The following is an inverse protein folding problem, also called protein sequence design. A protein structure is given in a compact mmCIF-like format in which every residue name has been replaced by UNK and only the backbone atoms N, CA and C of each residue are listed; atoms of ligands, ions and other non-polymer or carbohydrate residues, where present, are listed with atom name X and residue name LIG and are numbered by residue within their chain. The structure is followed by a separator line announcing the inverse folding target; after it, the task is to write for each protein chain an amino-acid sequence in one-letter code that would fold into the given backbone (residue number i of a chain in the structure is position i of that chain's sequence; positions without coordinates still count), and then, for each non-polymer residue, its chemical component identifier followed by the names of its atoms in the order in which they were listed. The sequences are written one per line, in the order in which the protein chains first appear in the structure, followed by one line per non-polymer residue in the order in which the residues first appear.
data_IF_082920102195
#
_entry.id   IF_082920102195
#
_cell.length_a   1.000
_cell.length_b   1.000
_cell.length_c   1.000
_cell.angle_alpha   90.00
_cell.angle_beta   90.00
_cell.angle_gamma   90.00
#
_symmetry.space_group_name_H-M   'P 1'
#
loop_
_entity.id
_entity.type
_entity.pdbx_description
1 polymer ?
#
# COMPACT_ATOMS: atom_id res chain seq x y z
N UNK A 1 -51.07 -1.69 -19.01
CA UNK A 1 -50.07 -2.41 -18.04
C UNK A 1 -49.99 -1.26 -17.07
N UNK A 2 -50.01 -1.71 -15.69
CA UNK A 2 -49.68 -0.56 -14.60
C UNK A 2 -48.08 -0.38 -14.61
N UNK A 3 -47.68 0.34 -14.77
CA UNK A 3 -45.67 0.43 -15.40
C UNK A 3 -45.34 0.64 -14.02
N UNK A 4 -46.46 2.02 -13.77
CA UNK A 4 -45.77 2.60 -11.77
C UNK A 4 -45.98 1.91 -10.80
N UNK A 5 -46.89 0.40 -10.96
CA UNK A 5 -46.98 -0.33 -10.09
C UNK A 5 -45.90 -1.31 -10.23
N UNK A 6 -45.22 -1.58 -11.21
CA UNK A 6 -44.00 -2.09 -11.59
C UNK A 6 -42.80 -2.07 -10.93
N UNK A 7 -42.84 -0.23 -11.79
CA UNK A 7 -41.42 0.68 -11.05
C UNK A 7 -41.33 0.84 -9.11
N UNK A 8 -42.50 1.21 -8.31
CA UNK A 8 -42.81 0.90 -7.04
C UNK A 8 -41.86 -0.36 -6.67
N UNK A 9 -42.91 -1.77 -7.20
CA UNK A 9 -42.13 -2.62 -6.38
C UNK A 9 -40.27 -2.80 -6.54
N UNK A 10 -40.15 -2.84 -7.49
CA UNK A 10 -38.61 -2.75 -8.02
C UNK A 10 -37.70 -1.25 -6.97
N UNK A 11 -37.93 -0.72 -7.08
CA UNK A 11 -37.53 0.93 -6.33
C UNK A 11 -37.55 0.27 -4.75
N UNK A 12 -38.72 -0.26 -4.98
CA UNK A 12 -38.91 -0.42 -2.92
C UNK A 12 -37.74 -1.29 -2.50
N UNK A 13 -37.60 -3.03 -3.54
CA UNK A 13 -36.60 -3.88 -3.17
C UNK A 13 -35.22 -3.45 -3.59
N UNK A 14 -35.26 -2.07 -4.21
CA UNK A 14 -33.96 -2.04 -4.20
C UNK A 14 -33.28 -0.95 -3.17
N UNK A 15 -34.10 -0.23 -2.77
CA UNK A 15 -34.24 0.26 -1.35
C UNK A 15 -34.19 -0.09 -0.32
N UNK A 16 -34.89 -0.94 -0.20
CA UNK A 16 -34.53 -1.64 1.44
C UNK A 16 -33.11 -2.92 1.29
N UNK A 17 -32.42 -3.48 -0.44
CA UNK A 17 -31.35 -3.81 -0.63
C UNK A 17 -29.99 -2.83 -0.46
N UNK A 18 -30.17 -1.03 -0.66
CA UNK A 18 -29.34 -0.47 -0.27
C UNK A 18 -29.06 -0.09 1.09
N UNK A 19 -30.21 -0.51 1.78
CA UNK A 19 -30.41 0.19 3.38
C UNK A 19 -29.18 -1.32 4.35
N UNK A 20 -29.32 -2.55 3.49
CA UNK A 20 -28.89 -3.79 4.21
C UNK A 20 -27.21 -3.82 3.72
N UNK A 21 -27.14 -3.35 2.49
CA UNK A 21 -25.98 -2.88 1.81
C UNK A 21 -25.37 -1.94 3.05
N UNK A 22 -25.69 -0.92 3.37
CA UNK A 22 -25.10 0.00 4.05
C UNK A 22 -24.85 -0.10 5.08
N UNK A 23 -25.56 -1.16 6.23
CA UNK A 23 -25.31 -1.97 6.80
C UNK A 23 -24.10 -2.69 7.03
N UNK A 24 -23.83 -3.37 6.06
CA UNK A 24 -22.66 -4.73 5.86
C UNK A 24 -21.01 -3.55 5.57
N UNK A 25 -21.40 -2.01 4.75
CA UNK A 25 -20.22 -1.75 4.64
C UNK A 25 -20.12 -0.44 5.77
N UNK A 26 -21.05 -0.36 6.67
CA UNK A 26 -21.27 0.54 7.67
C UNK A 26 -19.89 -0.08 8.95
N UNK A 27 -18.73 0.36 9.51
CA UNK A 27 -17.53 -0.01 9.96
C UNK A 27 -16.84 -0.90 9.18
N UNK A 28 -16.83 -1.47 8.05
CA UNK A 28 -15.75 -1.97 7.91
C UNK A 28 -14.68 -0.89 6.70
N UNK A 29 -13.33 -0.89 7.32
CA UNK A 29 -12.11 -0.35 6.72
C UNK A 29 -11.86 -1.16 5.33
N UNK A 30 -13.11 -1.34 4.92
CA UNK A 30 -12.85 -2.58 3.88
C UNK A 30 -11.64 -1.87 2.14
N UNK A 31 -10.19 -1.81 2.41
CA UNK A 31 -8.86 -1.42 1.37
C UNK A 31 -9.41 -2.84 0.80
N UNK A 32 -9.97 -2.60 -0.56
CA UNK A 32 -9.41 -4.02 -1.32
C UNK A 32 -7.88 -3.09 -2.49
N UNK A 33 -7.26 -4.20 -1.92
CA UNK A 33 -5.56 -3.88 -2.86
C UNK A 33 -6.08 -4.39 -4.58
N UNK A 34 -6.65 -3.65 -5.35
CA UNK A 34 -7.16 -3.89 -6.51
C UNK A 34 -5.91 -3.60 -7.60
N UNK A 35 -5.19 -2.93 -7.39
CA UNK A 35 -4.13 -2.43 -7.92
C UNK A 35 -3.07 -2.71 -7.85
N UNK A 36 -2.36 -3.20 -9.06
CA UNK A 36 -0.64 -3.56 -8.29
C UNK A 36 0.23 -3.28 -7.36
N UNK A 37 0.50 -1.72 -7.48
CA UNK A 37 0.58 -0.85 -6.24
C UNK A 37 0.28 -1.24 -5.06
N UNK A 38 -1.17 -1.22 -4.84
CA UNK A 38 -1.68 -1.28 -3.51
C UNK A 38 -1.51 -2.56 -3.14
N UNK A 39 -1.26 -3.53 -4.01
CA UNK A 39 -0.88 -5.08 -3.53
C UNK A 39 -0.03 -5.24 -3.12
N UNK A 40 1.21 -4.46 -3.66
CA UNK A 40 2.50 -4.37 -3.83
C UNK A 40 3.12 -4.01 -1.83
N UNK A 41 2.42 -2.81 -1.71
CA UNK A 41 2.04 -1.92 -0.47
C UNK A 41 1.56 -2.72 0.74
N UNK A 42 0.49 -3.56 0.75
CA UNK A 42 -0.77 -4.20 1.03
C UNK A 42 0.53 -5.09 1.65
N UNK A 43 1.51 -6.00 1.07
CA UNK A 43 2.09 -6.94 1.32
C UNK A 43 3.18 -6.76 1.99
N UNK A 44 3.93 -5.84 1.91
CA UNK A 44 5.07 -5.23 2.62
C UNK A 44 3.99 -5.07 4.06
N UNK A 45 3.36 -4.13 4.27
CA UNK A 45 2.93 -4.00 5.59
C UNK A 45 2.31 -5.08 6.35
N UNK A 46 2.13 -6.19 5.52
CA UNK A 46 1.16 -7.04 6.67
C UNK A 46 2.60 -8.21 6.98
N UNK A 47 3.83 -8.47 6.63
CA UNK A 47 4.97 -8.79 6.47
C UNK A 47 6.25 -8.36 7.92
N UNK A 48 6.80 -9.00 8.61
CA UNK A 48 7.79 -8.40 9.19
C UNK A 48 8.85 -7.61 8.29
N UNK A 49 9.86 -6.70 8.51
CA UNK A 49 10.66 -6.38 7.38
C UNK A 49 12.10 -6.26 9.04
N UNK A 50 13.32 -6.78 7.80
CA UNK A 50 14.49 -6.57 8.72
C UNK A 50 15.29 -4.89 8.11
N UNK A 51 16.14 -4.75 8.90
CA UNK A 51 17.06 -3.71 8.04
C UNK A 51 18.60 -4.33 7.89
N UNK A 52 18.80 -4.39 6.90
CA UNK A 52 20.22 -4.61 6.57
C UNK A 52 21.35 -3.63 6.83
N UNK A 53 22.74 -3.81 6.87
CA UNK A 53 23.56 -2.82 7.99
C UNK A 53 23.40 -1.36 7.14
N UNK A 54 23.30 -1.21 6.14
CA UNK A 54 23.26 -0.23 4.81
C UNK A 54 22.25 0.75 5.23
N UNK A 55 20.99 -0.03 5.39
CA UNK A 55 19.77 0.75 5.70
C UNK A 55 20.02 1.04 6.75
N UNK A 56 20.62 0.71 7.56
CA UNK A 56 20.44 1.08 9.09
C UNK A 56 21.48 2.25 9.65
N UNK A 57 22.43 2.63 8.32
CA UNK A 57 24.03 3.68 8.65
C UNK A 57 22.59 4.81 7.47
N UNK A 58 21.79 4.53 6.49
CA UNK A 58 21.12 5.70 6.08
C UNK A 58 20.14 5.78 6.88
N UNK A 59 19.24 5.54 7.37
CA UNK A 59 18.40 5.85 8.20
C UNK A 59 18.88 6.82 9.29
N UNK A 60 20.11 6.31 10.13
CA UNK A 60 21.22 7.50 11.08
C UNK A 60 21.70 8.48 10.76
N UNK A 61 21.77 8.52 9.24
CA UNK A 61 23.02 9.20 8.26
C UNK A 61 21.62 10.65 7.83
N UNK A 62 20.62 9.82 8.19
CA UNK A 62 19.23 11.33 7.60
C UNK A 62 18.71 11.76 8.73
N UNK A 63 18.90 10.78 9.98
CA UNK A 63 17.81 11.32 11.17
C UNK A 63 16.71 10.34 11.64
N UNK A 64 16.73 8.99 10.28
CA UNK A 64 14.81 8.61 9.84
C UNK A 64 14.86 7.55 10.96
N UNK A 65 13.23 7.05 11.00
CA UNK A 65 13.37 6.15 11.41
C UNK A 65 12.22 5.12 11.51
N UNK A 66 11.50 4.49 12.32
CA UNK A 66 10.88 3.49 11.65
C UNK A 66 9.16 4.08 11.19
N UNK A 67 9.35 5.15 11.95
CA UNK A 67 7.56 5.96 11.45
C UNK A 67 7.69 6.13 9.63
N UNK A 68 9.15 6.53 9.13
CA UNK A 68 9.24 6.94 8.20
C UNK A 68 9.18 5.50 7.25
N UNK A 69 9.88 4.58 7.42
CA UNK A 69 9.22 2.97 6.47
C UNK A 69 8.05 2.44 6.79
N UNK A 70 7.14 2.70 7.96
CA UNK A 70 5.80 2.52 7.65
C UNK A 70 4.89 3.41 6.91
N UNK A 71 5.59 4.64 7.23
CA UNK A 71 4.70 5.61 6.69
C UNK A 71 5.33 5.15 4.87
N UNK A 72 5.99 5.31 4.25
CA UNK A 72 6.67 4.60 2.68
C UNK A 72 6.23 3.38 2.34
N UNK A 73 5.76 2.42 3.48
CA UNK A 73 4.68 1.13 2.76
C UNK A 73 3.07 1.88 3.08
N UNK A 74 3.00 2.77 3.69
CA UNK A 74 1.52 3.58 3.79
C UNK A 74 1.20 4.11 2.46
N UNK A 75 1.98 4.74 2.34
CA UNK A 75 1.72 6.10 0.88
C UNK A 75 2.53 6.28 -0.08
N UNK A 76 3.64 5.37 0.12
CA UNK A 76 4.57 5.42 -1.31
C UNK A 76 4.07 5.29 -2.08
N UNK A 77 4.84 5.54 -3.54
CA UNK A 77 4.55 4.80 -5.11
C UNK A 77 5.52 3.71 -5.29
N UNK A 78 5.41 2.76 -5.49
CA UNK A 78 6.10 1.41 -6.31
C UNK A 78 6.79 1.88 -7.50
N UNK A 79 8.00 2.14 -8.24
CA UNK A 79 8.55 2.33 -9.40
C UNK A 79 8.42 1.12 -9.62
N UNK A 80 7.59 0.49 -10.39
CA UNK A 80 7.54 -0.46 -11.21
C UNK A 80 8.83 -0.85 -12.42
N UNK A 81 9.82 0.55 -13.00
CA UNK A 81 10.22 0.42 -13.62
C UNK A 81 11.53 -0.08 -13.82
N UNK A 82 11.75 0.59 -12.55
CA UNK A 82 13.37 0.25 -11.90
C UNK A 82 13.27 -0.80 -10.64
N UNK A 83 11.88 -1.63 -10.41
CA UNK A 83 11.46 -3.02 -9.92
C UNK A 83 11.84 -3.72 -10.62
N UNK A 84 12.35 -5.03 -10.19
CA UNK A 84 12.03 -6.49 -10.31
C UNK A 84 11.60 -7.64 -9.52
N UNK A 85 9.84 -7.55 -9.82
CA UNK A 85 8.90 -8.26 -8.83
C UNK A 85 9.52 -9.48 -8.95
N UNK A 86 9.88 -10.22 -10.25
CA UNK A 86 10.09 -11.76 -10.49
C UNK A 86 11.41 -12.22 -9.99
N UNK A 87 12.20 -11.14 -9.76
CA UNK A 87 13.99 -11.46 -9.42
C UNK A 87 13.84 -12.90 -8.39
N UNK A 88 14.34 -13.87 -8.47
CA UNK A 88 14.62 -14.93 -6.97
C UNK A 88 16.00 -14.32 -6.66
N UNK A 89 16.14 -15.33 -5.48
CA UNK A 89 14.82 -16.20 -4.32
C UNK A 89 14.16 -14.98 -4.20
N UNK A 90 14.21 -13.05 -4.07
CA UNK A 90 13.54 -12.31 -3.43
C UNK A 90 13.19 -11.58 -4.69
N UNK A 91 11.81 -10.89 -5.09
CA UNK A 91 11.72 -9.72 -5.76
C UNK A 91 11.94 -8.20 -4.98
N UNK A 92 12.59 -7.89 -6.34
CA UNK A 92 13.22 -6.35 -5.70
C UNK A 92 12.18 -5.63 -5.99
N UNK A 93 11.89 -4.20 -5.23
CA UNK A 93 11.16 -3.32 -5.62
C UNK A 93 11.88 -2.19 -5.27
N UNK A 94 11.37 -0.67 -5.48
CA UNK A 94 11.87 0.25 -5.30
C UNK A 94 10.50 1.20 -5.21
N UNK A 95 10.73 1.71 -3.67
CA UNK A 95 9.45 2.67 -3.09
C UNK A 95 9.80 3.98 -3.18
N UNK A 96 9.21 5.01 -3.80
CA UNK A 96 9.31 6.37 -3.66
C UNK A 96 8.25 7.09 -3.04
N UNK A 97 8.32 7.92 -2.28
CA UNK A 97 7.73 8.91 -1.36
C UNK A 97 7.98 9.61 0.08
N UNK A 98 7.06 10.51 0.33
CA UNK A 98 8.05 11.79 1.10
C UNK A 98 7.51 11.37 2.71
N UNK A 99 9.14 11.75 3.02
CA UNK A 99 9.11 11.61 4.94
C UNK A 99 7.91 12.71 5.27
N UNK A 100 7.83 12.99 6.90
CA UNK A 100 7.25 13.51 7.88
C UNK A 100 7.31 15.11 7.66
N UNK A 101 8.63 15.74 6.96
CA UNK A 101 9.09 16.84 6.58
C UNK A 101 9.43 17.28 5.19
N UNK A 102 8.14 16.36 4.10
CA UNK A 102 7.81 16.41 3.02
C UNK A 102 9.24 16.18 1.83
N UNK A 103 10.29 15.72 2.52
CA UNK A 103 11.57 15.49 1.55
C UNK A 103 11.66 14.48 0.88
N UNK A 104 11.64 14.32 -0.72
CA UNK A 104 11.30 13.27 -1.58
C UNK A 104 12.49 12.11 -0.71
N UNK A 105 12.51 10.54 -0.96
CA UNK A 105 12.84 9.47 -0.67
C UNK A 105 12.74 8.45 -1.20
N UNK A 106 14.23 7.92 -1.75
CA UNK A 106 13.83 6.75 -2.22
C UNK A 106 14.21 5.77 -1.58
N UNK A 107 13.52 4.03 -1.40
CA UNK A 107 13.60 2.97 -0.79
C UNK A 107 13.86 2.03 -1.59
N UNK A 108 15.06 0.92 -1.03
CA UNK A 108 15.13 -0.26 -2.14
C UNK A 108 15.43 -1.45 -0.79
N UNK A 109 14.22 -1.81 -1.46
CA UNK A 109 13.65 -3.32 -0.93
C UNK A 109 13.82 -4.74 -1.52
N UNK A 110 13.90 -5.48 -0.63
CA UNK A 110 14.02 -7.28 -1.22
C UNK A 110 13.19 -7.73 -0.19
N UNK A 111 12.10 -8.02 -1.65
CA UNK A 111 10.41 -8.87 -0.58
C UNK A 111 10.21 -10.30 -0.72
N UNK A 112 11.17 -10.90 -0.03
CA UNK A 112 10.97 -12.61 -0.02
C UNK A 112 9.96 -13.19 0.81
N UNK A 113 9.40 -14.16 0.80
CA UNK A 113 8.00 -15.01 0.72
C UNK A 113 7.64 -14.82 2.50
N UNK A 114 9.06 -14.98 3.36
CA UNK A 114 9.26 -14.67 4.64
C UNK A 114 9.26 -13.65 5.23
N UNK A 115 10.19 -12.72 5.10
CA UNK A 115 10.04 -11.39 5.56
C UNK A 115 10.92 -10.36 4.54
N UNK A 116 10.85 -9.31 4.67
CA UNK A 116 11.11 -7.98 3.70
C UNK A 116 12.51 -7.85 4.30
N UNK A 117 13.39 -7.84 3.52
CA UNK A 117 14.72 -6.61 3.82
C UNK A 117 14.88 -5.27 3.24
N UNK A 118 14.93 -4.34 3.70
CA UNK A 118 15.25 -3.19 3.47
C UNK A 118 16.90 -2.74 3.33
N UNK A 119 16.82 -2.34 2.02
CA UNK A 119 18.73 -2.78 1.56
C UNK A 119 19.30 -1.36 1.65
N UNK A 120 18.67 -0.10 1.41
CA UNK A 120 18.97 1.18 1.61
C UNK A 120 17.82 2.22 1.63
N UNK A 121 18.37 3.91 2.04
CA UNK A 121 17.18 4.81 1.86
C UNK A 121 18.08 5.34 1.19
N UNK A 122 17.92 6.77 0.53
CA UNK A 122 17.96 7.96 -0.08
C UNK A 122 17.27 8.84 -0.16
N UNK A 123 18.08 9.98 -0.27
CA UNK A 123 16.73 11.15 -0.90
C UNK A 123 17.19 11.87 -2.23
N UNK A 124 16.32 12.09 -2.62
CA UNK A 124 15.95 12.16 -3.83
C UNK A 124 16.20 13.75 -4.02
N UNK A 125 17.56 14.00 -4.39
CA UNK A 125 17.81 15.65 -5.03
C UNK A 125 17.31 15.84 -6.22
N UNK A 126 16.43 16.72 -6.17
CA UNK A 126 15.92 17.25 -7.82
C UNK A 126 16.80 18.63 -8.10
#
# INVERSE_FOLDING_TARGET
MHILKRIGYYLGGFSIGLILLAFFFSGKKTSCAYFPQERVLKNLRVKPYKLTPEATQSLASMQLDTVTINRLFKLGDVDFGESVPRREPCGYFVITGQDEAGNDLKMELDNCKEAVSIKSLTKITN
#
